data_IF_989838516643
#
_entry.id   IF_989838516643
#
_cell.length_a   1.000
_cell.length_b   1.000
_cell.length_c   1.000
_cell.angle_alpha   90.00
_cell.angle_beta   90.00
_cell.angle_gamma   90.00
#
_symmetry.space_group_name_H-M   'P 1'
#
loop_
_entity.id
_entity.type
_entity.pdbx_description
1 polymer ?
#
# COMPACT_ATOMS: atom_id res chain seq x y z
N UNK A 1 6.07 -32.61 0.03
CA UNK A 1 5.84 -31.12 0.71
C UNK A 1 6.24 -30.16 0.63
N UNK A 2 6.75 -29.89 -0.92
CA UNK A 2 5.92 -29.45 -1.80
C UNK A 2 4.70 -28.75 -2.71
N UNK A 3 4.43 -30.02 -2.99
CA UNK A 3 2.99 -30.23 -3.20
C UNK A 3 1.76 -29.88 -2.21
N UNK A 4 1.99 -30.20 -0.94
CA UNK A 4 1.26 -29.48 -0.03
C UNK A 4 1.24 -27.97 0.95
N UNK A 5 2.54 -27.10 0.39
CA UNK A 5 2.64 -26.02 0.84
C UNK A 5 1.96 -25.51 -0.57
N UNK A 6 2.43 -25.75 -1.90
CA UNK A 6 1.14 -25.42 -2.94
C UNK A 6 -0.19 -25.38 -2.75
N UNK A 7 -0.89 -26.32 -2.36
CA UNK A 7 -2.47 -26.72 -1.97
C UNK A 7 -2.56 -25.53 -1.60
N UNK A 8 -1.88 -25.11 -0.34
CA UNK A 8 -1.94 -24.05 0.84
C UNK A 8 -1.84 -22.48 0.10
N UNK A 9 -0.86 -22.51 -0.56
CA UNK A 9 -1.12 -21.10 -1.31
C UNK A 9 -2.04 -21.01 -2.39
N UNK A 10 -2.75 -21.90 -3.15
CA UNK A 10 -3.82 -22.37 -4.13
C UNK A 10 -4.90 -21.72 -3.28
N UNK A 11 -4.81 -22.42 -2.25
CA UNK A 11 -6.65 -22.85 -0.96
C UNK A 11 -6.27 -20.87 -0.46
N UNK A 12 -5.95 -20.05 -0.33
CA UNK A 12 -5.57 -19.21 0.30
C UNK A 12 -4.79 -17.83 -0.23
N UNK A 13 -4.31 -17.74 -1.46
CA UNK A 13 -3.53 -16.61 -1.91
C UNK A 13 -3.09 -17.03 -3.59
N UNK A 14 -3.98 -18.29 -3.84
CA UNK A 14 -3.73 -18.60 -5.55
C UNK A 14 -4.63 -17.26 -6.36
N UNK A 15 -5.94 -17.68 -5.81
CA UNK A 15 -6.98 -17.14 -6.93
C UNK A 15 -7.73 -16.04 -6.20
N UNK A 16 -7.63 -14.92 -7.03
CA UNK A 16 -8.02 -13.36 -6.28
C UNK A 16 -9.20 -13.28 -5.61
N UNK A 17 -9.74 -14.04 -6.01
CA UNK A 17 -11.10 -14.60 -5.81
C UNK A 17 -11.30 -15.37 -4.35
N UNK A 18 -10.54 -16.12 -4.26
CA UNK A 18 -10.70 -16.80 -2.98
C UNK A 18 -9.35 -16.22 -1.83
N UNK A 19 -8.78 -15.50 -1.85
CA UNK A 19 -8.03 -14.74 -0.96
C UNK A 19 -8.73 -13.78 -0.31
N UNK A 20 -8.09 -13.73 0.53
CA UNK A 20 -8.11 -12.36 1.79
C UNK A 20 -8.21 -11.26 1.33
N UNK A 21 -9.30 -10.33 0.88
CA UNK A 21 -8.93 -8.63 0.19
C UNK A 21 -8.13 -8.28 1.55
N UNK A 22 -8.37 -8.09 2.69
CA UNK A 22 -7.63 -7.62 3.66
C UNK A 22 -6.02 -7.16 3.49
N UNK A 23 -5.27 -8.42 2.36
CA UNK A 23 -4.11 -8.07 2.43
C UNK A 23 -4.24 -6.70 1.35
N UNK A 24 -4.87 -6.50 0.71
CA UNK A 24 -4.62 -4.95 -0.17
C UNK A 24 -5.25 -3.80 0.37
N UNK A 25 -5.59 -3.94 1.74
CA UNK A 25 -6.18 -2.79 2.40
C UNK A 25 -5.09 -2.37 2.77
N UNK A 26 -4.44 -3.77 3.74
CA UNK A 26 -2.93 -3.36 4.43
C UNK A 26 -1.70 -2.61 3.07
N UNK A 27 -2.16 -3.01 1.99
CA UNK A 27 -0.93 -2.54 1.19
C UNK A 27 -1.28 -0.63 0.80
N UNK A 28 -2.70 -0.61 0.71
CA UNK A 28 -3.06 1.04 0.36
C UNK A 28 -2.80 1.54 1.55
N UNK A 29 -2.71 0.84 2.97
CA UNK A 29 -2.77 2.14 3.94
C UNK A 29 -1.39 2.45 4.59
N UNK A 30 -0.29 1.42 4.02
CA UNK A 30 0.91 1.25 4.23
C UNK A 30 1.60 2.56 3.73
N UNK A 31 1.96 3.52 4.55
CA UNK A 31 2.91 5.00 4.30
C UNK A 31 3.68 4.90 3.16
N UNK A 32 4.77 3.54 3.53
CA UNK A 32 5.95 3.19 2.51
C UNK A 32 5.05 3.19 1.02
N UNK A 33 4.28 2.80 0.49
CA UNK A 33 3.64 3.01 -0.99
C UNK A 33 2.81 3.68 -1.58
N UNK A 34 3.37 4.08 -2.46
CA UNK A 34 2.34 5.02 -3.61
C UNK A 34 1.03 4.56 -3.43
N UNK A 35 -0.09 5.37 -3.43
CA UNK A 35 -1.39 4.96 -3.67
C UNK A 35 -1.82 4.76 -5.00
N UNK A 36 -1.09 4.91 -5.94
CA UNK A 36 -0.94 4.74 -7.45
C UNK A 36 -0.26 3.52 -7.69
N UNK A 37 0.21 3.26 -7.00
CA UNK A 37 1.26 2.01 -7.08
C UNK A 37 0.42 0.62 -7.00
N UNK A 38 -0.33 0.59 -5.90
CA UNK A 38 -1.38 -0.55 -5.44
C UNK A 38 -2.04 -0.99 -7.08
N UNK A 39 -2.92 -0.24 -8.05
CA UNK A 39 -3.77 -0.52 -8.90
C UNK A 39 -2.93 -1.04 -9.93
N UNK A 40 -2.11 -0.81 -10.04
CA UNK A 40 -1.01 -1.41 -11.06
C UNK A 40 0.03 -2.64 -10.55
N UNK A 41 0.28 -2.78 -9.43
CA UNK A 41 0.72 -4.22 -8.82
C UNK A 41 -0.77 -4.85 -9.21
N UNK A 42 -1.66 -4.72 -8.51
CA UNK A 42 -3.04 -5.80 -8.48
C UNK A 42 -2.90 -6.28 -10.18
N UNK A 43 -3.17 -5.17 -11.18
CA UNK A 43 -2.92 -5.48 -12.64
C UNK A 43 -2.02 -6.21 -13.33
N UNK A 44 -0.83 -5.96 -12.88
CA UNK A 44 0.05 -7.01 -13.16
C UNK A 44 0.14 -8.18 -12.46
N UNK A 45 -0.26 -8.22 -11.25
CA UNK A 45 0.27 -9.66 -10.51
C UNK A 45 -1.21 -10.54 -11.30
N UNK A 46 -2.39 -10.19 -11.03
CA UNK A 46 -3.49 -10.94 -11.94
C UNK A 46 -3.78 -10.60 -13.30
N UNK A 47 -3.23 -9.93 -13.98
CA UNK A 47 -3.88 -9.38 -15.40
C UNK A 47 -4.90 -8.49 -15.23
N UNK A 48 -5.15 -7.99 -16.37
CA UNK A 48 -5.82 -6.72 -16.84
C UNK A 48 -7.53 -7.11 -16.25
N UNK A 49 -8.15 -8.27 -16.82
CA UNK A 49 -9.55 -8.12 -16.27
C UNK A 49 -9.96 -8.98 -15.01
N UNK A 50 -9.16 -9.64 -14.52
CA UNK A 50 -9.34 -10.08 -12.98
C UNK A 50 -8.73 -8.84 -12.04
N UNK A 51 -7.56 -8.31 -12.32
CA UNK A 51 -6.66 -7.07 -11.42
C UNK A 51 -7.75 -5.90 -11.36
N UNK A 52 -8.63 -5.90 -12.22
CA UNK A 52 -9.16 -4.26 -12.11
C UNK A 52 -10.69 -4.57 -11.58
N UNK A 53 -10.74 -5.91 -11.82
CA UNK A 53 -12.82 -6.11 -10.95
C UNK A 53 -12.03 -6.20 -9.24
N UNK A 54 -10.65 -6.70 -8.80
CA UNK A 54 -9.92 -6.47 -7.62
C UNK A 54 -9.55 -4.98 -7.35
N UNK A 55 -9.35 -4.64 -8.12
CA UNK A 55 -8.86 -3.00 -7.80
C UNK A 55 -10.30 -2.05 -7.52
N UNK A 56 -11.28 -2.27 -7.96
CA UNK A 56 -12.81 -1.73 -7.80
C UNK A 56 -13.47 -2.12 -6.83
N UNK A 57 -12.97 -3.90 -6.04
CA UNK A 57 -13.49 -4.29 -4.75
C UNK A 57 -12.66 -3.45 -3.35
N UNK A 58 -11.13 -3.45 -3.77
CA UNK A 58 -11.19 -2.72 -2.97
C UNK A 58 -10.75 -1.39 -2.33
N UNK A 59 -11.07 -0.29 -3.86
CA UNK A 59 -11.57 0.82 -3.84
C UNK A 59 -12.79 0.77 -3.10
N UNK A 60 -13.71 -0.13 -3.01
CA UNK A 60 -15.51 -0.13 -2.64
C UNK A 60 -15.40 -0.21 -0.98
N UNK A 61 -14.51 -1.00 -0.44
CA UNK A 61 -14.04 -1.50 0.90
C UNK A 61 -13.14 -0.50 1.39
N UNK A 62 -12.35 0.31 0.77
CA UNK A 62 -11.76 1.78 1.52
C UNK A 62 -12.62 2.93 1.42
N UNK A 63 -13.73 2.94 0.81
CA UNK A 63 -14.96 3.85 1.04
C UNK A 63 -15.69 3.39 2.27
N UNK A 64 -15.85 2.41 1.97
CA UNK A 64 -16.55 1.72 3.43
C UNK A 64 -16.25 2.29 4.88
N UNK A 65 -15.08 2.05 4.87
CA UNK A 65 -14.26 1.95 6.31
C UNK A 65 -13.52 3.47 6.20
N UNK A 66 -13.58 4.62 5.70
CA UNK A 66 -13.82 5.81 5.22
C UNK A 66 -15.02 5.88 6.07
N UNK A 67 -15.85 5.61 5.67
CA UNK A 67 -17.21 6.28 5.82
C UNK A 67 -17.70 5.95 7.47
N UNK A 68 -17.15 4.62 7.66
CA UNK A 68 -17.48 4.19 8.93
C UNK A 68 -16.50 5.10 10.13
N UNK A 69 -15.24 5.10 9.80
CA UNK A 69 -14.46 6.08 10.73
C UNK A 69 -14.89 7.68 10.67
N UNK A 70 -15.47 8.41 9.25
CA UNK A 70 -15.81 9.38 9.86
C UNK A 70 -17.21 9.55 10.67
N UNK A 71 -18.10 8.10 10.21
CA UNK A 71 -19.58 8.43 11.47
C UNK A 71 -19.25 8.53 12.53
N UNK A 72 -17.90 7.65 13.07
CA UNK A 72 -17.32 7.51 13.99
C UNK A 72 -16.59 8.34 14.96
N UNK A 73 -16.14 8.96 14.62
CA UNK A 73 -15.38 10.77 14.63
C UNK A 73 -16.46 11.36 15.58
N UNK A 74 -16.01 11.42 16.43
CA UNK A 74 -16.91 12.79 17.66
C UNK A 74 -16.46 14.14 16.52
N UNK A 75 -17.87 14.64 16.31
CA UNK A 75 -17.67 15.76 15.58
C UNK A 75 -16.91 16.57 16.36
N UNK A 76 -15.53 16.81 16.79
CA UNK A 76 -14.52 17.61 16.87
C UNK A 76 -14.49 18.65 15.85
N UNK A 77 -14.78 19.85 16.33
CA UNK A 77 -14.70 21.02 15.14
C UNK A 77 -13.31 20.97 14.45
N UNK A 78 -12.88 21.18 13.71
CA UNK A 78 -11.81 21.47 13.19
C UNK A 78 -11.40 22.78 13.95
N UNK A 79 -10.68 23.08 14.89
CA UNK A 79 -10.01 23.84 15.80
C UNK A 79 -8.62 23.51 15.52
N UNK A 80 -7.92 23.75 14.47
CA UNK A 80 -6.50 23.50 14.20
C UNK A 80 -5.86 25.03 15.22
N UNK A 81 -5.59 24.31 16.46
CA UNK A 81 -4.87 25.04 17.15
C UNK A 81 -3.20 24.89 16.04
N UNK A 82 -3.40 26.16 15.64
CA UNK A 82 -1.76 27.09 15.34
C UNK A 82 -1.16 26.96 16.60
N UNK A 83 -0.40 26.54 16.61
CA UNK A 83 0.62 26.99 17.50
C UNK A 83 2.36 26.37 16.64
N UNK A 84 2.91 27.06 16.86
CA UNK A 84 4.96 26.27 15.95
C UNK A 84 5.29 25.71 17.44
N UNK A 85 5.25 24.16 17.30
CA UNK A 85 6.34 24.01 18.38
C UNK A 85 7.68 23.82 17.62
N UNK A 86 8.57 24.49 17.81
CA UNK A 86 10.38 24.36 17.60
C UNK A 86 10.05 23.06 17.97
N UNK A 87 10.88 22.31 16.69
CA UNK A 87 11.02 20.94 16.93
C UNK A 87 12.77 20.95 17.32
N UNK A 88 13.12 21.22 18.70
CA UNK A 88 14.52 21.26 19.04
C UNK A 88 15.56 20.16 18.59
N UNK A 89 16.25 20.05 17.87
CA UNK A 89 17.22 19.17 17.78
C UNK A 89 17.81 19.08 18.28
N UNK A 90 17.98 17.54 19.19
CA UNK A 90 19.16 17.16 20.15
C UNK A 90 18.72 15.64 20.39
N UNK A 91 20.40 15.02 19.66
CA UNK A 91 20.42 13.78 19.61
C UNK A 91 20.35 12.63 20.96
N UNK A 92 19.70 11.69 21.03
CA UNK A 92 20.76 10.46 21.62
C UNK A 92 20.44 9.26 20.52
N UNK A 93 21.17 8.87 19.54
CA UNK A 93 21.36 7.96 18.65
C UNK A 93 21.55 6.51 19.56
N UNK A 94 20.61 5.81 19.63
CA UNK A 94 20.44 4.32 20.10
C UNK A 94 20.83 3.50 19.08
N UNK A 95 22.33 3.31 18.49
CA UNK A 95 22.61 2.34 17.29
C UNK A 95 22.09 0.91 17.76
N UNK A 96 21.23 0.62 17.30
CA UNK A 96 20.80 -1.19 16.66
C UNK A 96 21.36 -1.15 15.87
N UNK A 97 22.65 -1.37 15.70
CA UNK A 97 23.11 -1.85 14.38
C UNK A 97 22.33 -3.11 13.74
N UNK A 98 21.87 -3.06 12.92
CA UNK A 98 20.93 -3.62 12.05
C UNK A 98 20.15 -2.98 11.72
N UNK A 99 20.01 -1.76 10.61
CA UNK A 99 19.01 -1.22 9.75
C UNK A 99 19.52 -0.93 8.24
N UNK A 100 21.22 -0.72 7.75
CA UNK A 100 21.82 -0.08 7.28
C UNK A 100 22.09 -1.14 5.75
N UNK A 101 20.71 -1.80 5.84
CA UNK A 101 21.40 -2.55 4.44
C UNK A 101 19.88 -2.37 3.76
N UNK A 102 18.97 -1.67 3.54
CA UNK A 102 17.27 -1.43 2.76
C UNK A 102 17.80 -0.49 1.67
N UNK A 103 18.61 0.22 2.19
CA UNK A 103 19.21 1.25 0.94
C UNK A 103 19.52 1.09 -0.64
N UNK A 104 20.22 -0.36 -0.26
CA UNK A 104 20.61 -0.62 -1.33
C UNK A 104 19.87 -1.91 -2.37
N UNK A 105 18.51 -2.17 -1.55
CA UNK A 105 18.00 -3.25 -2.18
C UNK A 105 17.83 -3.08 -3.63
N UNK A 106 18.15 -3.28 -4.91
CA UNK A 106 17.94 -2.67 -6.21
C UNK A 106 16.54 -2.52 -6.35
N UNK A 107 15.88 -1.88 -7.18
CA UNK A 107 14.55 -1.34 -7.19
C UNK A 107 13.94 -2.45 -7.79
N UNK A 108 12.73 -2.80 -6.98
CA UNK A 108 12.15 -4.30 -7.89
C UNK A 108 11.40 -4.18 -8.58
N UNK A 109 11.60 -5.64 -9.82
CA UNK A 109 11.53 -5.25 -10.99
C UNK A 109 9.91 -4.21 -11.42
N UNK A 110 9.02 -4.82 -10.90
CA UNK A 110 7.60 -4.18 -10.61
C UNK A 110 7.57 -2.79 -10.34
N UNK A 111 8.65 -1.97 -9.31
CA UNK A 111 8.78 -0.54 -8.66
C UNK A 111 9.25 -0.20 -10.69
N UNK A 112 10.41 -1.00 -10.91
CA UNK A 112 10.50 -0.37 -12.05
C UNK A 112 9.61 -0.19 -13.40
N UNK A 113 9.18 -1.35 -13.77
CA UNK A 113 7.68 -1.39 -14.82
C UNK A 113 6.82 0.18 -14.38
N UNK A 114 6.29 0.15 -12.70
CA UNK A 114 5.56 0.96 -12.51
C UNK A 114 5.95 2.80 -12.93
N UNK A 115 7.03 2.52 -12.70
CA UNK A 115 7.87 4.08 -13.17
C UNK A 115 7.97 4.72 -14.65
N UNK A 116 8.34 3.48 -15.60
CA UNK A 116 8.10 3.59 -16.39
C UNK A 116 7.33 4.12 -17.25
N UNK A 117 5.85 2.96 -16.64
CA UNK A 117 4.25 3.58 -16.95
C UNK A 117 3.76 4.88 -16.29
N UNK A 118 4.39 5.76 -15.35
CA UNK A 118 4.28 7.08 -14.83
C UNK A 118 5.19 8.03 -15.69
N UNK A 119 5.93 7.41 -16.77
CA UNK A 119 6.52 8.30 -17.41
C UNK A 119 5.82 8.27 -19.09
N UNK A 120 4.87 6.92 -19.62
CA UNK A 120 4.40 7.03 -20.48
C UNK A 120 3.14 7.76 -20.51
N UNK A 121 2.64 7.54 -18.67
CA UNK A 121 1.09 8.27 -18.74
C UNK A 121 1.06 9.89 -18.38
N UNK A 122 1.96 10.20 -18.46
CA UNK A 122 2.17 12.03 -18.37
C UNK A 122 1.61 12.21 -17.23
N UNK A 123 2.26 11.55 -16.25
CA UNK A 123 1.71 11.99 -14.38
C UNK A 123 3.41 12.03 -14.12
N UNK A 124 3.88 13.59 -14.62
CA UNK A 124 4.50 13.53 -14.13
C UNK A 124 4.44 15.23 -13.55
N UNK A 125 3.85 14.76 -12.18
CA UNK A 125 3.08 15.84 -11.03
C UNK A 125 4.46 16.98 -11.19
N UNK A 126 4.20 17.76 -11.10
CA UNK A 126 4.38 19.31 -10.93
C UNK A 126 4.43 19.40 -9.42
#
# INVERSE_FOLDING_TARGET
>A
MAESMNEKFKKYWGEPQKMNKMVFISFVLDPCNKLDYVPFAIVDLFGKQDGQKLCLEVKKYMNKLFEYYVKRSPKSSLHVPSSPTSFDNSSSIYSVSGCDNFVNRGRMRMQQQFEKHKEVSGSSVS
#
